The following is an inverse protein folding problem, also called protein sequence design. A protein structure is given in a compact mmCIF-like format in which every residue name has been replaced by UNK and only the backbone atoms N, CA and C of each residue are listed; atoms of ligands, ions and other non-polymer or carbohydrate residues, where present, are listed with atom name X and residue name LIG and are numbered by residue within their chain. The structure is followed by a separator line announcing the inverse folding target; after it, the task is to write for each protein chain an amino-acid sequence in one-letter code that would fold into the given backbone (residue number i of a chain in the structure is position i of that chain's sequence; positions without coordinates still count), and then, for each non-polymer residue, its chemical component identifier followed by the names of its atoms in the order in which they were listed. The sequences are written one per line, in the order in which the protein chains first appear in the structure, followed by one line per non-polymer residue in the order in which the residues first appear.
data_IF_945036776488
#
_entry.id   IF_945036776488
#
_cell.length_a   1.000
_cell.length_b   1.000
_cell.length_c   1.000
_cell.angle_alpha   90.00
_cell.angle_beta   90.00
_cell.angle_gamma   90.00
#
_symmetry.space_group_name_H-M   'P 1'
#
loop_
_entity.id
_entity.type
_entity.pdbx_description
1 polymer ?
#
# COMPACT_ATOMS: atom_id res chain seq x y z
N UNK A 1 -34.50 -11.85 -14.46
CA UNK A 1 -33.26 -12.21 -13.48
C UNK A 1 -33.11 -13.58 -12.43
N UNK A 2 -32.40 -14.06 -12.47
CA UNK A 2 -31.78 -15.49 -11.83
C UNK A 2 -31.64 -15.32 -10.29
N UNK A 3 -32.06 -15.72 -9.43
CA UNK A 3 -31.88 -15.62 -7.67
C UNK A 3 -30.71 -15.07 -7.10
N UNK A 4 -29.67 -16.30 -8.62
CA UNK A 4 -27.74 -16.37 -8.80
C UNK A 4 -26.94 -15.28 -8.94
N UNK A 5 -27.68 -14.49 -10.30
CA UNK A 5 -27.26 -13.17 -10.67
C UNK A 5 -27.46 -11.93 -9.61
N UNK A 6 -28.49 -12.24 -8.55
CA UNK A 6 -28.12 -10.92 -8.03
C UNK A 6 -27.23 -11.15 -6.30
N UNK A 7 -27.62 -12.30 -6.21
CA UNK A 7 -26.59 -12.76 -4.82
C UNK A 7 -24.91 -12.96 -5.53
N UNK A 8 -25.06 -13.15 -6.53
CA UNK A 8 -23.44 -12.94 -7.15
C UNK A 8 -22.92 -11.08 -7.82
N UNK A 9 -23.81 -10.20 -7.76
CA UNK A 9 -24.31 -8.85 -8.10
C UNK A 9 -22.98 -8.38 -7.01
N UNK A 10 -23.97 -8.70 -5.52
CA UNK A 10 -23.92 -8.19 -4.18
C UNK A 10 -22.46 -8.63 -3.66
N UNK A 11 -22.51 -9.75 -3.74
CA UNK A 11 -21.13 -10.70 -3.51
C UNK A 11 -19.88 -9.78 -4.72
N UNK A 12 -19.60 -9.63 -5.45
CA UNK A 12 -18.33 -9.24 -6.24
C UNK A 12 -18.64 -7.93 -5.93
N UNK A 13 -19.81 -7.15 -5.51
CA UNK A 13 -19.60 -5.62 -5.14
C UNK A 13 -18.99 -5.50 -3.79
N UNK A 14 -19.29 -5.81 -3.07
CA UNK A 14 -18.72 -6.71 -1.53
C UNK A 14 -17.22 -6.74 -1.83
N UNK A 15 -17.12 -8.09 -2.83
CA UNK A 15 -15.20 -7.95 -2.85
C UNK A 15 -14.59 -6.95 -3.29
N UNK A 16 -14.91 -6.09 -4.27
CA UNK A 16 -14.60 -5.19 -4.40
C UNK A 16 -14.42 -4.21 -3.89
N UNK A 17 -15.27 -3.41 -2.65
CA UNK A 17 -14.90 -2.72 -1.82
C UNK A 17 -13.54 -3.18 -0.87
N UNK A 18 -14.22 -4.13 -0.49
CA UNK A 18 -12.93 -5.10 0.72
C UNK A 18 -11.44 -5.16 0.04
N UNK A 19 -11.34 -5.26 -1.11
CA UNK A 19 -10.02 -5.42 -1.87
C UNK A 19 -9.61 -3.88 -1.85
N UNK A 20 -10.72 -3.29 -2.37
CA UNK A 20 -10.00 -1.51 -2.66
C UNK A 20 -9.61 -0.83 -1.26
N UNK A 21 -10.16 -1.23 -0.24
CA UNK A 21 -9.97 -0.70 1.40
C UNK A 21 -8.51 -1.72 1.61
N UNK A 22 -8.24 -2.67 1.55
CA UNK A 22 -7.16 -3.25 1.79
C UNK A 22 -5.71 -2.17 1.26
N UNK A 23 -6.09 -2.49 -0.59
CA UNK A 23 -4.84 -2.03 -1.09
C UNK A 23 -4.82 -0.39 -0.67
N UNK A 24 -5.73 0.25 -0.62
CA UNK A 24 -5.55 1.68 -0.20
C UNK A 24 -4.53 2.15 1.08
N UNK A 25 -4.96 1.05 2.12
CA UNK A 25 -3.78 0.81 3.34
C UNK A 25 -2.65 0.43 2.47
N UNK A 26 -2.26 -0.51 2.07
CA UNK A 26 -0.97 -1.35 1.53
C UNK A 26 -0.40 -0.53 0.74
N UNK A 27 -0.89 0.45 0.00
CA UNK A 27 -0.57 2.04 -0.54
C UNK A 27 -0.34 2.93 0.45
N UNK A 28 -0.79 3.35 1.17
CA UNK A 28 -0.48 3.94 1.97
C UNK A 28 0.56 4.04 3.02
N UNK A 29 0.41 2.37 3.06
CA UNK A 29 1.80 1.75 4.28
C UNK A 29 3.28 2.04 3.61
N UNK A 30 3.36 1.64 2.37
CA UNK A 30 4.66 1.67 1.13
C UNK A 30 5.20 3.70 1.54
N UNK A 31 4.35 4.37 1.09
CA UNK A 31 4.59 5.51 0.77
C UNK A 31 4.74 6.00 2.22
N UNK A 32 5.13 6.05 3.50
CA UNK A 32 5.66 5.70 4.93
C UNK A 32 6.26 5.04 5.27
N UNK A 33 6.61 3.44 4.33
CA UNK A 33 8.07 3.33 4.26
C UNK A 33 9.20 3.97 3.86
N UNK A 34 8.60 4.22 2.39
CA UNK A 34 9.59 5.16 1.72
C UNK A 34 9.82 6.41 2.15
N UNK A 35 8.83 6.78 2.59
CA UNK A 35 9.29 7.89 3.26
C UNK A 35 10.28 7.87 4.53
N UNK A 36 10.37 7.23 5.16
CA UNK A 36 11.47 6.73 6.39
C UNK A 36 12.38 6.17 5.82
N UNK A 37 12.65 5.41 4.62
CA UNK A 37 13.99 5.58 3.74
C UNK A 37 14.35 6.38 3.18
N UNK A 38 13.76 7.93 2.62
CA UNK A 38 14.32 8.92 2.57
C UNK A 38 14.47 9.35 3.43
N UNK A 39 14.25 9.73 4.66
CA UNK A 39 14.64 10.51 5.60
C UNK A 39 15.88 9.69 6.47
N UNK A 40 15.92 8.69 6.77
CA UNK A 40 17.13 7.76 6.97
C UNK A 40 18.35 8.26 6.02
N UNK A 41 17.70 7.92 4.51
CA UNK A 41 19.00 8.34 3.20
C UNK A 41 19.22 9.90 3.64
N UNK A 42 18.84 10.70 3.73
CA UNK A 42 18.74 12.09 3.79
C UNK A 42 20.05 12.32 5.00
N UNK A 43 19.54 12.02 6.27
CA UNK A 43 20.23 12.36 7.40
C UNK A 43 21.75 11.96 7.14
N UNK A 44 21.63 10.22 6.38
CA UNK A 44 23.33 9.84 6.60
C UNK A 44 24.03 10.86 5.49
N UNK A 45 23.27 10.90 4.60
CA UNK A 45 24.05 11.81 3.39
C UNK A 45 24.64 12.75 4.07
N UNK A 46 23.85 13.90 5.17
CA UNK A 46 24.21 14.94 5.59
C UNK A 46 25.13 14.82 6.95
N UNK A 47 24.96 13.91 7.17
CA UNK A 47 26.38 13.64 8.59
C UNK A 47 27.32 12.84 7.88
N UNK A 48 27.30 12.42 7.22
CA UNK A 48 28.37 11.92 5.95
C UNK A 48 29.13 13.30 5.39
N UNK A 49 28.67 14.07 5.22
CA UNK A 49 29.72 15.27 4.64
C UNK A 49 29.86 16.27 5.67
N UNK A 50 29.06 16.11 6.99
CA UNK A 50 29.78 16.35 8.05
C UNK A 50 30.92 15.71 8.54
N UNK A 51 30.57 14.56 8.69
CA UNK A 51 32.16 13.96 8.84
C UNK A 51 33.34 14.23 7.89
N UNK A 52 32.90 14.21 6.49
CA UNK A 52 33.74 14.76 5.39
C UNK A 52 34.74 16.16 6.01
N UNK A 53 33.91 17.02 5.98
CA UNK A 53 34.72 18.29 6.20
C UNK A 53 34.61 18.55 7.48
N UNK A 54 34.63 17.63 8.46
CA UNK A 54 35.20 17.87 10.06
C UNK A 54 36.31 17.23 9.27
N UNK A 55 36.79 16.10 8.77
CA UNK A 55 37.91 15.84 8.64
C UNK A 55 39.04 16.62 7.94
N UNK A 56 38.80 16.98 7.32
CA UNK A 56 39.16 17.99 6.13
C UNK A 56 39.55 19.43 7.14
N UNK A 57 39.05 20.09 8.36
CA UNK A 57 39.11 20.65 9.01
C UNK A 57 40.03 20.60 10.48
N UNK A 58 39.91 19.03 10.88
CA UNK A 58 41.43 18.83 11.54
C UNK A 58 42.68 18.53 11.14
N UNK A 59 42.56 17.99 9.50
CA UNK A 59 44.05 18.55 9.08
C UNK A 59 44.66 19.78 8.86
N UNK A 60 43.67 20.38 8.81
CA UNK A 60 44.15 22.31 8.70
C UNK A 60 44.29 23.11 10.06
N UNK A 61 43.22 22.36 11.28
CA UNK A 61 43.45 22.85 12.29
C UNK A 61 43.92 21.97 13.65
N UNK A 62 44.51 22.41 14.54
CA UNK A 62 44.88 21.30 15.92
C UNK A 62 44.16 21.40 17.18
N UNK A 63 42.49 21.85 16.70
CA UNK A 63 41.56 22.48 17.70
C UNK A 63 40.94 20.86 18.07
N UNK A 64 41.17 20.57 19.49
CA UNK A 64 40.86 19.26 20.07
C UNK A 64 39.56 19.21 20.31
N UNK A 65 38.39 19.95 20.30
CA UNK A 65 37.40 19.72 20.10
C UNK A 65 36.41 19.36 18.89
N UNK A 66 37.28 19.73 17.70
CA UNK A 66 36.56 19.03 16.54
C UNK A 66 37.07 17.90 16.26
N UNK A 67 38.17 17.41 16.53
CA UNK A 67 38.54 15.72 16.33
C UNK A 67 37.16 15.25 17.77
N UNK A 68 36.79 15.46 18.72
CA UNK A 68 35.97 14.91 19.10
C UNK A 68 34.55 14.89 18.82
N UNK A 69 34.21 15.81 18.35
CA UNK A 69 32.91 16.07 17.04
C UNK A 69 33.05 15.19 16.42
N UNK A 70 33.61 15.70 15.45
CA UNK A 70 34.09 14.63 14.34
C UNK A 70 33.78 13.29 14.22
N UNK A 71 34.71 12.47 15.47
CA UNK A 71 34.70 11.54 16.05
C UNK A 71 33.36 10.51 16.15
N UNK A 72 32.24 11.60 17.13
CA UNK A 72 31.06 11.47 17.75
C UNK A 72 30.45 11.19 16.46
N UNK A 73 29.95 12.08 15.46
CA UNK A 73 29.20 11.72 14.65
C UNK A 73 29.65 10.77 13.10
N UNK A 74 30.71 10.39 13.41
CA UNK A 74 31.36 9.12 12.48
C UNK A 74 30.40 8.01 13.24
N UNK A 75 30.73 8.34 14.12
CA UNK A 75 30.13 6.93 14.95
C UNK A 75 28.54 6.72 15.08
N UNK A 76 27.90 8.22 14.73
CA UNK A 76 26.18 8.21 14.37
C UNK A 76 26.19 7.96 12.98
N UNK A 77 27.07 8.07 11.97
CA UNK A 77 26.99 7.71 10.66
C UNK A 77 27.34 6.50 10.65
N UNK A 78 28.14 5.61 11.27
CA UNK A 78 28.20 4.11 11.42
C UNK A 78 27.02 3.31 11.86
N UNK A 79 26.70 4.08 12.70
CA UNK A 79 25.57 3.27 13.38
C UNK A 79 24.15 3.59 12.49
N UNK A 80 23.87 4.76 11.93
CA UNK A 80 22.51 4.91 10.94
C UNK A 80 22.83 3.89 9.37
N UNK A 81 23.99 3.87 9.01
CA UNK A 81 23.95 3.09 7.83
C UNK A 81 23.96 1.42 8.42
N UNK A 82 24.54 0.71 9.43
CA UNK A 82 23.96 -0.20 9.93
C UNK A 82 22.75 -0.26 10.05
N UNK A 83 21.74 0.36 10.80
CA UNK A 83 20.43 0.34 11.16
C UNK A 83 19.70 0.04 9.61
N UNK A 84 20.42 0.93 8.37
CA UNK A 84 19.44 1.01 7.07
C UNK A 84 19.59 -0.35 6.85
N UNK A 85 21.11 -1.17 6.62
CA UNK A 85 20.92 -2.28 6.40
C UNK A 85 20.33 -3.41 7.28
N UNK A 86 20.13 -3.32 8.36
CA UNK A 86 19.13 -4.11 8.99
C UNK A 86 17.67 -3.92 8.87
N UNK A 87 16.98 -3.10 8.21
CA UNK A 87 15.55 -2.62 8.82
C UNK A 87 15.21 -2.36 6.74
N UNK A 88 16.14 -2.10 6.16
CA UNK A 88 15.37 -2.34 4.61
C UNK A 88 14.07 -1.86 4.47
N UNK A 89 14.01 -0.32 4.47
CA UNK A 89 12.73 0.50 4.70
C UNK A 89 12.26 0.65 2.91
N UNK A 90 13.24 0.36 2.12
CA UNK A 90 13.27 0.67 1.28
C UNK A 90 12.72 -0.47 0.22
N UNK A 91 13.27 -1.73 0.63
CA UNK A 91 12.94 -2.91 -0.06
C UNK A 91 11.11 -3.35 0.96
N UNK A 92 11.34 -2.95 1.80
CA UNK A 92 9.98 -3.01 2.36
C UNK A 92 9.01 -2.28 1.73
N UNK A 93 8.83 -1.38 1.70
CA UNK A 93 8.08 -0.31 0.69
C UNK A 93 7.71 -0.46 -0.80
N UNK A 94 8.87 -1.25 -1.43
CA UNK A 94 8.83 -2.24 -2.52
C UNK A 94 8.30 -3.45 -2.43
N UNK A 95 8.21 -4.28 -1.54
CA UNK A 95 7.21 -5.39 -1.19
C UNK A 95 5.79 -5.15 -1.15
N UNK A 96 5.08 -4.39 -0.23
CA UNK A 96 4.24 -3.33 0.19
C UNK A 96 3.10 -3.02 -0.96
N UNK A 97 4.44 -2.24 -2.07
CA UNK A 97 3.77 -1.43 -3.17
C UNK A 97 3.49 -2.99 -4.12
N UNK A 98 4.13 -4.19 -4.29
CA UNK A 98 3.50 -4.89 -4.96
C UNK A 98 2.90 -5.77 -4.87
N UNK A 99 2.88 -6.53 -3.38
CA UNK A 99 1.33 -6.84 -3.17
C UNK A 99 0.12 -5.98 -3.64
N UNK A 100 0.66 -4.30 -2.76
CA UNK A 100 -0.73 -3.45 -3.56
C UNK A 100 -1.14 -3.67 -4.91
N UNK A 101 -0.47 -3.63 -5.34
CA UNK A 101 -0.94 -4.05 -7.27
C UNK A 101 -1.29 -5.28 -7.11
N UNK A 102 -0.82 -6.58 -6.37
CA UNK A 102 -1.92 -7.49 -6.60
C UNK A 102 -3.28 -7.48 -6.26
N UNK A 103 -3.57 -6.61 -5.45
CA UNK A 103 -4.70 -6.63 -4.94
C UNK A 103 -5.65 -5.27 -6.08
N UNK A 104 -4.93 -4.57 -6.78
CA UNK A 104 -5.90 -3.63 -7.00
C UNK A 104 -5.87 -4.81 -8.46
N UNK A 105 -5.02 -5.38 -9.10
CA UNK A 105 -5.71 -6.26 -10.15
C UNK A 105 -6.86 -6.90 -9.86
N UNK A 106 -7.05 -7.78 -8.41
CA UNK A 106 -8.01 -8.57 -8.35
C UNK A 106 -9.38 -7.62 -7.90
N UNK A 107 -9.01 -5.93 -7.85
CA UNK A 107 -10.11 -5.33 -7.97
C UNK A 107 -10.92 -5.25 -9.43
N UNK A 108 -10.33 -5.18 -10.71
CA UNK A 108 -9.95 -4.60 -11.72
C UNK A 108 -10.90 -6.54 -12.19
N UNK A 109 -10.27 -6.96 -11.91
CA UNK A 109 -10.80 -8.58 -12.20
C UNK A 109 -12.52 -8.85 -11.78
N UNK A 110 -12.59 -8.70 -10.82
CA UNK A 110 -13.99 -8.10 -10.40
C UNK A 110 -14.91 -7.14 -10.43
N UNK A 111 -14.42 -6.14 -10.92
CA UNK A 111 -14.91 -5.33 -11.47
C UNK A 111 -15.49 -5.19 -12.62
N UNK A 112 -14.89 -6.28 -13.72
CA UNK A 112 -15.03 -6.80 -15.49
C UNK A 112 -16.37 -7.93 -14.70
N UNK A 113 -16.12 -8.77 -13.91
CA UNK A 113 -16.81 -9.57 -13.61
C UNK A 113 -17.99 -9.00 -13.06
N UNK A 114 -18.24 -8.01 -12.35
CA UNK A 114 -19.45 -6.93 -11.88
C UNK A 114 -20.09 -6.55 -13.49
N UNK A 115 -19.48 -6.14 -14.38
CA UNK A 115 -19.99 -5.78 -15.55
C UNK A 115 -20.49 -6.79 -16.35
N UNK A 116 -20.14 -8.07 -16.58
CA UNK A 116 -20.55 -9.33 -17.28
C UNK A 116 -21.78 -9.50 -16.38
N UNK A 117 -21.93 -9.27 -15.21
CA UNK A 117 -23.26 -9.80 -14.38
C UNK A 117 -24.05 -8.37 -14.92
N UNK A 118 -23.93 -7.57 -14.86
CA UNK A 118 -24.84 -6.07 -14.91
C UNK A 118 -25.62 -6.26 -16.00
N UNK A 119 -24.70 -6.66 -17.53
CA UNK A 119 -25.39 -6.34 -18.51
C UNK A 119 -25.27 -7.63 -19.19
N UNK A 120 -25.60 -8.61 -18.33
CA UNK A 120 -26.23 -10.69 -18.52
C UNK A 120 -24.92 -10.69 -20.17
N UNK A 121 -23.91 -10.34 -20.25
CA UNK A 121 -23.50 -11.11 -21.23
C UNK A 121 -22.90 -12.37 -20.82
N UNK A 122 -22.43 -12.95 -19.72
CA UNK A 122 -22.37 -14.47 -19.62
C UNK A 122 -23.29 -14.84 -18.61
N UNK A 123 -23.30 -15.96 -18.52
CA UNK A 123 -24.01 -17.17 -17.65
C UNK A 123 -23.36 -16.57 -16.31
N UNK A 124 -24.22 -16.94 -15.15
CA UNK A 124 -24.24 -16.38 -13.70
C UNK A 124 -23.16 -17.84 -13.38
N UNK A 125 -23.35 -18.82 -13.87
CA UNK A 125 -22.46 -20.23 -13.89
C UNK A 125 -21.09 -19.86 -13.52
N UNK A 126 -20.55 -19.42 -14.89
CA UNK A 126 -19.09 -19.44 -15.24
C UNK A 126 -18.67 -18.16 -14.35
N UNK A 127 -19.69 -16.68 -14.24
CA UNK A 127 -18.87 -15.83 -13.70
C UNK A 127 -18.77 -16.33 -12.06
N UNK A 128 -19.69 -17.32 -11.57
CA UNK A 128 -19.53 -17.73 -10.47
C UNK A 128 -17.98 -18.43 -9.90
N UNK A 129 -17.82 -19.39 -11.20
CA UNK A 129 -16.61 -20.17 -11.49
C UNK A 129 -14.95 -19.25 -11.17
N UNK A 130 -15.17 -17.85 -12.39
CA UNK A 130 -14.29 -17.17 -11.91
C UNK A 130 -14.13 -16.12 -11.29
N UNK A 131 -15.24 -15.83 -10.62
CA UNK A 131 -15.23 -15.29 -8.48
C UNK A 131 -14.90 -15.95 -7.68
N UNK A 132 -15.01 -17.06 -7.66
CA UNK A 132 -14.42 -18.35 -6.71
C UNK A 132 -12.71 -18.28 -7.07
N UNK A 133 -11.73 -18.05 -8.44
CA UNK A 133 -10.44 -17.98 -8.12
C UNK A 133 -10.54 -16.67 -8.11
N UNK A 134 -11.15 -15.67 -7.94
CA UNK A 134 -10.49 -14.13 -7.22
C UNK A 134 -10.08 -14.62 -5.57
N UNK A 135 -11.89 -15.39 -5.65
CA UNK A 135 -11.46 -14.91 -3.63
C UNK A 135 -10.38 -16.26 -3.29
N UNK A 136 -10.28 -17.18 -3.78
CA UNK A 136 -9.09 -18.27 -3.54
C UNK A 136 -7.61 -17.36 -3.14
N UNK A 137 -7.47 -16.79 -4.68
CA UNK A 137 -6.34 -16.09 -4.63
C UNK A 137 -6.36 -14.89 -3.49
N UNK A 138 -7.61 -14.45 -3.58
CA UNK A 138 -6.96 -12.99 -2.24
C UNK A 138 -6.81 -13.79 -1.08
N UNK A 139 -7.58 -14.84 -0.63
CA UNK A 139 -7.05 -15.66 0.84
C UNK A 139 -6.04 -16.52 0.75
N UNK A 140 -5.22 -16.84 -0.22
CA UNK A 140 -3.66 -17.30 -0.23
C UNK A 140 -2.85 -16.01 -0.11
N UNK A 141 -3.17 -14.90 -0.94
CA UNK A 141 -2.11 -13.49 -0.36
C UNK A 141 -2.72 -12.71 0.37
N UNK A 142 -3.68 -12.63 1.06
CA UNK A 142 -4.15 -11.82 2.78
C UNK A 142 -2.79 -12.30 3.67
N UNK A 143 -2.91 -13.39 3.91
CA UNK A 143 -1.83 -13.65 4.89
C UNK A 143 -0.04 -13.77 4.92
N UNK A 144 0.41 -13.47 3.30
CA UNK A 144 1.44 -12.75 2.44
C UNK A 144 1.67 -11.25 3.07
N UNK A 145 0.34 -10.21 3.15
CA UNK A 145 0.63 -9.17 2.95
C UNK A 145 1.70 -8.39 4.27
N UNK A 146 2.33 -7.69 4.27
CA UNK A 146 3.10 -6.97 5.71
C UNK A 146 1.92 -6.77 6.63
N UNK A 147 2.02 -6.82 7.51
CA UNK A 147 1.21 -6.14 8.55
C UNK A 147 1.43 -4.80 8.74
N UNK A 148 1.09 -3.83 8.21
CA UNK A 148 0.71 -2.62 8.81
C UNK A 148 0.53 -2.20 10.24
N UNK A 149 1.22 -1.82 11.07
CA UNK A 149 1.29 -1.44 12.08
C UNK A 149 0.43 -0.74 12.45
N UNK A 150 -1.09 -0.78 13.50
CA UNK A 150 -1.92 -0.14 14.05
C UNK A 150 -2.05 1.43 13.87
N UNK A 151 -0.69 2.14 14.32
CA UNK A 151 -0.78 3.53 13.87
C UNK A 151 -0.81 4.25 12.73
N UNK A 152 -0.13 3.11 11.48
CA UNK A 152 0.03 3.30 10.15
C UNK A 152 -1.52 3.26 9.70
N UNK A 153 -2.17 2.36 10.08
CA UNK A 153 -3.49 1.65 9.81
C UNK A 153 -4.20 3.22 9.95
N UNK A 154 -4.08 3.64 11.18
CA UNK A 154 -4.78 4.90 11.84
C UNK A 154 -4.73 5.88 10.88
N UNK A 155 -3.73 6.21 10.53
CA UNK A 155 -2.96 7.57 10.12
C UNK A 155 -3.15 7.48 8.21
N UNK A 156 -3.05 6.33 7.94
CA UNK A 156 -3.94 5.61 6.12
C UNK A 156 -5.29 6.10 6.44
N UNK A 157 -6.16 5.10 7.94
CA UNK A 157 -7.38 5.69 7.44
C UNK A 157 -8.03 7.13 7.92
N UNK A 158 -7.25 8.17 8.29
CA UNK A 158 -7.71 9.75 8.64
C UNK A 158 -7.02 10.47 7.34
N UNK A 159 -6.06 9.78 6.36
CA UNK A 159 -6.03 10.20 4.77
C UNK A 159 -7.18 9.73 3.90
N UNK A 160 -7.62 8.60 4.46
CA UNK A 160 -8.61 7.65 3.48
C UNK A 160 -9.92 8.80 4.13
N UNK A 161 -10.64 8.93 5.21
CA UNK A 161 -11.90 9.78 5.92
C UNK A 161 -11.66 11.06 4.65
N UNK A 162 -9.91 11.43 5.00
CA UNK A 162 -10.16 13.28 4.89
C UNK A 162 -10.36 13.37 3.05
N UNK A 163 -10.01 11.86 2.36
CA UNK A 163 -10.82 12.01 0.97
C UNK A 163 -12.01 11.47 0.64
N UNK A 164 -13.12 10.64 1.24
CA UNK A 164 -14.11 10.06 1.80
C UNK A 164 -13.90 8.30 0.91
N UNK A 165 -12.61 8.25 1.57
CA UNK A 165 -12.37 6.88 0.64
C UNK A 165 -12.84 5.62 2.04
N UNK A 166 -13.52 5.67 2.91
CA UNK A 166 -13.36 4.77 4.13
C UNK A 166 -15.05 5.31 4.73
N UNK A 167 -15.72 4.73 3.67
CA UNK A 167 -17.33 4.36 3.98
C UNK A 167 -17.53 4.02 3.21
N UNK A 168 -17.75 2.51 4.18
CA UNK A 168 -18.20 1.31 3.31
C UNK A 168 -19.90 1.54 2.83
N UNK A 169 -20.37 2.11 2.72
CA UNK A 169 -21.90 2.33 2.63
C UNK A 169 -22.09 3.13 1.73
N UNK A 170 -20.98 4.53 1.71
CA UNK A 170 -20.58 5.19 0.24
C UNK A 170 -19.61 5.13 -0.45
N UNK A 171 -18.90 3.58 -0.35
CA UNK A 171 -17.58 3.37 -1.16
C UNK A 171 -17.93 2.77 -2.15
N UNK A 172 -19.31 2.10 -2.30
CA UNK A 172 -20.22 1.95 -3.84
C UNK A 172 -20.54 2.86 -4.64
N UNK A 173 -20.26 4.14 -4.27
CA UNK A 173 -20.43 5.43 -5.22
C UNK A 173 -19.44 6.00 -5.58
N UNK A 174 -17.87 5.64 -4.69
CA UNK A 174 -17.09 5.99 -5.49
C UNK A 174 -15.87 4.79 -6.18
N UNK A 175 -16.27 3.87 -5.65
CA UNK A 175 -15.01 2.73 -5.86
C UNK A 175 -16.07 2.42 -7.18
N UNK A 176 -17.27 1.65 -7.22
CA UNK A 176 -18.25 1.68 -8.69
C UNK A 176 -18.34 2.30 -9.50
N UNK A 177 -18.43 2.10 -10.63
CA UNK A 177 -19.04 2.85 -11.70
C UNK A 177 -20.39 2.33 -11.55
N UNK A 178 -21.21 4.54 -11.28
CA UNK A 178 -22.16 4.41 -11.45
C UNK A 178 -23.61 3.02 -12.00
N UNK A 179 -22.94 3.25 -13.35
CA UNK A 179 -23.70 2.00 -14.37
C UNK A 179 -23.56 0.58 -14.11
N UNK A 180 -22.59 0.22 -13.13
CA UNK A 180 -22.86 -1.17 -12.37
C UNK A 180 -23.50 -1.57 -11.53
N UNK A 181 -24.49 -0.31 -10.27
CA UNK A 181 -24.42 -0.28 -9.33
C UNK A 181 -25.96 -1.18 -9.10
N UNK A 182 -26.51 -1.31 -10.70
CA UNK A 182 -27.71 -1.86 -10.89
C UNK A 182 -28.05 -3.05 -11.83
N UNK A 183 -28.37 -3.98 -11.66
CA UNK A 183 -28.37 -4.92 -12.74
C UNK A 183 -29.50 -4.50 -13.72
N UNK A 184 -28.91 -4.40 -14.97
CA UNK A 184 -29.74 -3.76 -16.13
C UNK A 184 -30.75 -4.77 -16.76
N UNK A 185 -32.29 -4.59 -15.75
CA UNK A 185 -33.79 -5.30 -16.49
C UNK A 185 -33.50 -4.66 -18.42
N UNK A 186 -33.23 -6.12 -18.92
CA UNK A 186 -33.47 -5.91 -20.67
C UNK A 186 -34.76 -6.12 -20.45
N UNK A 187 -35.30 -4.48 -21.40
CA UNK A 187 -36.49 -4.47 -21.67
C UNK A 187 -37.05 -5.50 -22.87
#
# INVERSE_FOLDING_TARGET
MSKLQRQLHEEVKKFIVNVSWTHKIQIAYSDILASYAKWVRVVNLLLSAIVSSGLIYILLSDEYWAKVVTAFVSICVTVLTALKKEFDFEGASERTKRDANILWELREKATHLLYVLTYNTDSSDSVAEEFNKLVETRNMKMPELANAPQKVVDKAGKFLKSRRDDDFEEDYKYLIPNKLKDILEEE
#
